data_IF_020091879188
#
_entry.id   IF_020091879188
#
_cell.length_a   1.000
_cell.length_b   1.000
_cell.length_c   1.000
_cell.angle_alpha   90.00
_cell.angle_beta   90.00
_cell.angle_gamma   90.00
#
_symmetry.space_group_name_H-M   'P 1'
#
loop_
_entity.id
_entity.type
_entity.pdbx_description
1 polymer ?
#
# COMPACT_ATOMS: atom_id res chain seq x y z
N UNK A 1 34.68 12.93 3.40
CA UNK A 1 33.24 11.93 4.63
C UNK A 1 32.07 11.11 3.29
N UNK A 2 32.41 10.13 3.28
CA UNK A 2 31.36 9.00 2.68
C UNK A 2 30.41 8.63 3.47
N UNK A 3 29.57 8.94 2.47
CA UNK A 3 28.03 8.43 3.38
C UNK A 3 28.34 6.45 3.18
N UNK A 4 28.09 6.22 4.25
CA UNK A 4 27.84 4.73 4.41
C UNK A 4 26.77 4.33 3.34
N UNK A 5 26.37 3.29 2.75
CA UNK A 5 25.66 2.98 1.94
C UNK A 5 24.98 2.10 2.99
N UNK A 6 23.52 2.11 3.35
CA UNK A 6 22.85 1.58 4.10
C UNK A 6 22.60 0.24 3.71
N UNK A 7 23.58 -0.70 4.13
CA UNK A 7 23.22 -1.52 3.52
C UNK A 7 22.23 -2.96 4.70
N UNK A 8 20.83 -2.82 4.11
CA UNK A 8 20.24 -3.60 4.45
C UNK A 8 19.78 -4.92 4.24
N UNK A 9 20.29 -6.51 4.96
CA UNK A 9 20.00 -7.57 5.27
C UNK A 9 18.92 -8.16 5.19
N UNK A 10 18.45 -8.30 4.12
CA UNK A 10 16.52 -8.54 4.11
C UNK A 10 16.78 -10.38 3.91
N UNK A 11 16.12 -10.88 4.75
CA UNK A 11 16.64 -12.52 4.65
C UNK A 11 15.48 -13.06 3.97
N UNK A 12 15.45 -14.15 3.01
CA UNK A 12 13.93 -14.04 2.26
C UNK A 12 13.08 -14.83 3.46
N UNK A 13 13.31 -15.16 4.80
CA UNK A 13 12.54 -15.58 5.96
C UNK A 13 11.64 -14.69 6.50
N UNK A 14 12.13 -13.43 6.77
CA UNK A 14 11.77 -12.14 7.24
C UNK A 14 10.77 -11.64 6.39
N UNK A 15 11.00 -11.41 5.51
CA UNK A 15 10.48 -11.41 3.82
C UNK A 15 8.85 -12.19 4.35
N UNK A 16 8.98 -12.99 4.28
CA UNK A 16 8.11 -14.11 4.29
C UNK A 16 6.82 -13.75 5.51
N UNK A 17 7.56 -13.57 6.41
CA UNK A 17 6.69 -13.05 8.15
C UNK A 17 5.92 -12.06 7.81
N UNK A 18 6.66 -10.81 7.37
CA UNK A 18 6.23 -9.79 6.98
C UNK A 18 5.19 -9.51 6.00
N UNK A 19 5.11 -10.11 4.88
CA UNK A 19 4.13 -10.24 4.10
C UNK A 19 3.17 -11.16 4.30
N UNK A 20 3.36 -12.28 5.22
CA UNK A 20 2.01 -12.85 5.99
C UNK A 20 1.02 -11.93 6.89
N UNK A 21 1.70 -11.27 7.63
CA UNK A 21 1.35 -10.36 8.79
C UNK A 21 0.58 -9.55 7.79
N UNK A 22 1.00 -8.80 7.10
CA UNK A 22 0.58 -7.74 5.86
C UNK A 22 -0.54 -8.02 5.37
N UNK A 23 -0.33 -9.38 4.76
CA UNK A 23 -1.61 -10.05 4.55
C UNK A 23 -3.11 -10.43 5.15
N UNK A 24 -2.57 -10.82 6.20
CA UNK A 24 -3.93 -11.33 7.10
C UNK A 24 -4.36 -10.12 7.44
N UNK A 25 -3.62 -8.69 7.55
CA UNK A 25 -4.50 -7.37 7.71
C UNK A 25 -5.05 -6.66 6.50
N UNK A 26 -4.52 -7.39 5.51
CA UNK A 26 -5.25 -6.66 4.43
C UNK A 26 -6.39 -7.65 4.06
N UNK A 27 -6.32 -9.33 4.53
CA UNK A 27 -8.02 -10.02 4.51
C UNK A 27 -8.90 -9.52 5.63
N UNK A 28 -8.55 -8.83 6.32
CA UNK A 28 -9.53 -8.37 7.41
C UNK A 28 -9.84 -7.50 7.29
N UNK A 29 -8.94 -6.29 6.61
CA UNK A 29 -9.57 -4.82 6.14
C UNK A 29 -10.75 -5.74 4.98
N UNK A 30 -10.79 -6.26 4.23
CA UNK A 30 -11.92 -6.64 3.27
C UNK A 30 -12.75 -7.10 3.50
N UNK A 31 -12.88 -7.87 4.72
CA UNK A 31 -14.25 -7.84 4.88
C UNK A 31 -14.59 -7.59 6.29
N UNK A 32 -13.87 -6.05 6.96
CA UNK A 32 -14.64 -5.43 7.94
C UNK A 32 -14.67 -4.20 6.82
N UNK A 33 -14.72 -4.16 5.69
CA UNK A 33 -14.89 -2.76 4.73
C UNK A 33 -15.92 -2.03 4.74
N UNK A 34 -16.10 -0.82 5.20
CA UNK A 34 -16.69 0.25 5.26
C UNK A 34 -16.25 1.39 4.03
N UNK A 35 -17.28 1.10 2.98
CA UNK A 35 -17.32 1.88 1.94
C UNK A 35 -16.87 3.64 2.21
N UNK A 36 -17.54 3.86 3.60
CA UNK A 36 -17.43 5.42 3.64
C UNK A 36 -16.25 6.08 4.38
N UNK A 37 -15.92 5.16 5.30
CA UNK A 37 -14.22 4.85 5.45
C UNK A 37 -13.23 4.89 4.75
N UNK A 38 -13.50 4.34 3.68
CA UNK A 38 -12.63 4.22 2.52
C UNK A 38 -12.57 5.24 1.69
N UNK A 39 -14.09 5.58 1.32
CA UNK A 39 -13.87 7.25 0.56
C UNK A 39 -13.06 8.42 1.14
N UNK A 40 -13.67 8.42 2.63
CA UNK A 40 -12.86 9.50 2.98
C UNK A 40 -11.71 9.14 3.36
N UNK A 41 -10.94 8.30 3.62
CA UNK A 41 -9.42 7.58 3.77
C UNK A 41 -8.93 8.17 1.86
N UNK A 42 -9.53 7.62 1.01
CA UNK A 42 -8.87 8.11 -0.44
C UNK A 42 -8.90 9.83 -0.77
N UNK A 43 -10.22 10.51 0.03
CA UNK A 43 -10.11 11.92 -0.42
C UNK A 43 -8.73 12.59 0.24
N UNK A 44 -8.39 12.06 1.32
CA UNK A 44 -7.45 12.11 2.16
C UNK A 44 -6.01 12.03 1.20
N UNK A 45 -5.86 10.71 0.79
CA UNK A 45 -4.72 10.57 -0.30
C UNK A 45 -5.12 11.39 -1.42
N UNK A 46 -5.71 12.02 -1.77
CA UNK A 46 -6.24 12.82 -3.48
C UNK A 46 -4.88 14.25 -2.94
N UNK A 47 -5.40 14.61 -1.62
CA UNK A 47 -4.60 15.84 -1.25
C UNK A 47 -2.60 15.41 -0.74
N UNK A 48 -2.28 14.18 -0.83
CA UNK A 48 -1.28 13.86 -0.35
C UNK A 48 -0.28 13.30 -1.60
N UNK A 49 0.67 14.32 -1.96
CA UNK A 49 1.60 14.06 -2.86
C UNK A 49 2.77 13.65 -2.21
N UNK A 50 3.59 12.33 -2.95
CA UNK A 50 4.49 11.88 -2.29
C UNK A 50 4.84 10.99 -1.61
N UNK A 51 5.49 10.87 -0.68
CA UNK A 51 5.83 9.77 1.07
C UNK A 51 4.74 10.34 2.04
N UNK A 52 4.86 10.20 2.59
CA UNK A 52 4.33 9.84 4.13
C UNK A 52 4.48 8.44 4.94
N UNK A 53 4.50 9.37 6.25
CA UNK A 53 4.45 7.78 7.49
C UNK A 53 3.02 7.14 7.80
N UNK A 54 2.81 6.36 7.91
CA UNK A 54 1.59 5.18 7.83
C UNK A 54 0.99 5.94 8.94
N UNK A 55 1.59 6.46 10.07
CA UNK A 55 1.12 7.02 11.71
C UNK A 55 0.30 8.31 11.34
N UNK A 56 0.50 8.92 10.33
CA UNK A 56 0.15 10.62 10.23
C UNK A 56 -0.83 10.47 9.48
N UNK A 57 -1.24 9.00 8.70
CA UNK A 57 -2.65 9.19 7.74
C UNK A 57 -3.41 8.99 8.66
N UNK A 58 -3.49 8.32 10.12
CA UNK A 58 -4.44 8.33 11.09
C UNK A 58 -4.40 9.47 12.12
N UNK A 59 -3.86 10.48 12.06
CA UNK A 59 -4.31 11.75 13.12
C UNK A 59 -5.60 12.73 12.82
N UNK A 60 -5.65 13.09 13.68
CA UNK A 60 -6.99 14.07 13.65
C UNK A 60 -8.53 13.07 13.92
N UNK A 61 -8.39 12.05 13.61
CA UNK A 61 -10.12 11.56 14.06
C UNK A 61 -9.90 11.33 15.41
N UNK A 62 -11.06 10.81 15.63
CA UNK A 62 -11.46 10.54 16.93
C UNK A 62 -11.40 8.99 17.22
N UNK A 63 -11.95 8.16 15.73
CA UNK A 63 -12.04 7.07 16.21
C UNK A 63 -10.26 6.32 14.98
N UNK A 64 -9.29 6.20 15.30
CA UNK A 64 -8.17 5.71 14.27
C UNK A 64 -8.99 4.29 13.87
N UNK A 65 -9.30 3.41 14.64
CA UNK A 65 -9.37 2.21 14.13
C UNK A 65 -10.41 1.81 12.78
N UNK A 66 -10.80 2.72 12.39
CA UNK A 66 -11.68 2.91 10.96
C UNK A 66 -10.97 3.25 10.19
N UNK A 67 -10.14 4.06 10.41
CA UNK A 67 -8.97 4.94 9.31
C UNK A 67 -8.08 3.84 8.62
N UNK A 68 -7.88 3.34 10.30
CA UNK A 68 -6.74 2.07 10.00
C UNK A 68 -7.03 0.87 8.84
N UNK A 69 -8.27 0.53 9.57
CA UNK A 69 -9.19 -0.57 8.29
C UNK A 69 -9.26 0.18 6.95
N UNK A 70 -9.61 1.13 7.00
CA UNK A 70 -9.44 1.71 5.37
C UNK A 70 -8.88 2.37 4.43
N UNK A 71 -7.30 2.29 5.27
CA UNK A 71 -6.10 2.60 4.76
C UNK A 71 -5.90 1.09 4.20
N UNK A 72 -5.83 0.44 5.37
CA UNK A 72 -5.45 -1.39 4.66
C UNK A 72 -5.93 -2.05 3.69
N UNK A 73 -7.11 -1.14 3.63
CA UNK A 73 -8.09 -1.40 1.82
C UNK A 73 -7.39 -0.53 0.58
N UNK A 74 -7.23 0.24 0.76
CA UNK A 74 -6.25 1.32 -0.17
C UNK A 74 -5.17 0.84 -0.41
N UNK A 75 -3.84 0.05 0.40
CA UNK A 75 -2.87 -0.45 0.36
C UNK A 75 -3.23 -1.61 -0.24
N UNK A 76 -4.69 -2.56 0.19
CA UNK A 76 -4.60 -3.65 -1.05
C UNK A 76 -5.17 -3.21 -2.41
N UNK A 77 -5.92 -1.87 -2.50
CA UNK A 77 -6.00 -1.25 -3.95
C UNK A 77 -4.79 -0.64 -4.65
N UNK A 78 -3.78 -0.69 -3.72
CA UNK A 78 -2.73 -0.18 -4.74
C UNK A 78 -2.79 1.32 -4.83
N UNK A 79 -3.69 2.06 -3.57
CA UNK A 79 -3.45 3.84 -3.76
C UNK A 79 -2.22 4.09 -2.43
N UNK A 80 -1.70 2.65 -2.30
CA UNK A 80 -0.39 3.05 -0.38
C UNK A 80 0.35 1.51 -1.28
N UNK A 81 1.47 2.25 -0.69
CA UNK A 81 2.70 0.98 -0.82
C UNK A 81 3.59 1.44 0.35
N UNK A 82 4.69 0.66 0.67
CA UNK A 82 5.71 0.57 1.82
C UNK A 82 6.66 1.24 0.63
N UNK A 83 7.32 2.15 0.98
CA UNK A 83 8.86 2.13 0.32
C UNK A 83 10.00 1.47 0.32
N UNK A 84 9.80 0.86 1.37
CA UNK A 84 10.97 -0.56 1.93
C UNK A 84 9.45 -1.49 1.75
N UNK A 85 9.94 -2.98 1.52
CA UNK A 85 9.04 -4.17 2.10
C UNK A 85 9.32 -4.33 3.04
N UNK A 86 8.33 -4.30 4.05
CA UNK A 86 8.54 -4.14 5.59
C UNK A 86 7.24 -4.95 6.26
N UNK A 87 6.92 -4.90 7.35
CA UNK A 87 6.29 -5.08 8.28
C UNK A 87 5.76 -4.14 8.40
N UNK A 88 4.14 -3.63 8.28
CA UNK A 88 3.81 -1.65 7.85
C UNK A 88 3.42 -1.76 9.34
N UNK A 89 3.90 -1.00 9.69
CA UNK A 89 3.73 -0.06 11.20
C UNK A 89 3.63 1.44 11.33
N UNK A 90 3.35 1.89 12.24
CA UNK A 90 2.92 3.81 12.06
C UNK A 90 4.07 4.67 11.73
N UNK A 91 5.42 4.19 11.81
CA UNK A 91 6.32 5.02 11.63
C UNK A 91 6.83 4.20 10.02
N UNK A 92 6.49 3.35 9.52
CA UNK A 92 6.68 2.72 7.49
C UNK A 92 6.27 3.85 6.59
N UNK A 93 7.69 4.16 6.24
CA UNK A 93 7.33 5.31 5.05
C UNK A 93 6.44 4.81 4.04
N UNK A 94 5.79 5.36 4.08
CA UNK A 94 4.45 4.87 2.82
C UNK A 94 4.80 5.70 1.20
N UNK A 95 4.44 5.38 0.19
CA UNK A 95 4.69 6.27 -0.94
C UNK A 95 2.78 6.06 -1.39
N UNK A 96 2.45 6.95 -1.74
CA UNK A 96 0.89 7.60 -2.17
C UNK A 96 1.39 7.39 -3.40
N UNK A 97 0.37 6.15 -4.31
CA UNK A 97 0.57 6.54 -5.52
C UNK A 97 -1.34 6.93 -6.20
N UNK A 98 -1.16 7.42 -6.34
CA UNK A 98 -2.24 8.42 -7.41
C UNK A 98 -2.57 7.54 -8.38
N UNK A 99 -3.35 6.54 -8.56
CA UNK A 99 -3.85 5.54 -9.81
C UNK A 99 -4.41 6.93 -10.78
N UNK A 100 -3.64 7.26 -11.69
CA UNK A 100 -3.67 8.20 -12.57
C UNK A 100 -4.78 6.95 -13.29
N UNK A 101 -6.03 7.60 -13.49
CA UNK A 101 -6.80 7.10 -14.90
C UNK A 101 -6.30 6.53 -16.15
N UNK A 102 -5.54 5.10 -15.68
CA UNK A 102 -5.24 4.70 -16.79
C UNK A 102 -5.95 3.41 -16.74
N UNK A 103 -7.37 3.30 -17.69
CA UNK A 103 -8.00 2.19 -17.92
C UNK A 103 -7.24 0.75 -17.52
N UNK A 104 -7.85 -0.12 -16.76
CA UNK A 104 -8.10 -1.60 -16.61
C UNK A 104 -7.16 -1.57 -18.22
N UNK A 105 -5.73 -1.96 -18.23
CA UNK A 105 -5.19 -2.50 -19.64
C UNK A 105 -5.25 -4.19 -19.91
N UNK A 106 -5.95 -4.17 -20.51
CA UNK A 106 -6.22 -5.06 -21.27
C UNK A 106 -5.21 -6.30 -21.49
N UNK A 107 -5.52 -7.75 -21.37
CA UNK A 107 -4.09 -8.40 -21.06
C UNK A 107 -3.47 -8.84 -22.49
N UNK A 108 -2.63 -8.49 -22.51
CA UNK A 108 -1.77 -8.21 -23.83
C UNK A 108 -1.55 -9.85 -24.59
N UNK A 109 -2.99 -10.43 -25.32
CA UNK A 109 -2.45 -11.77 -26.04
C UNK A 109 -1.75 -11.29 -26.99
N UNK A 110 -0.28 -12.05 -26.84
CA UNK A 110 0.57 -12.34 -27.61
C UNK A 110 -0.12 -12.86 -29.14
N UNK A 111 0.07 -12.13 -30.16
CA UNK A 111 -0.53 -12.74 -31.50
C UNK A 111 0.94 -13.98 -32.13
N UNK A 112 0.31 -15.24 -32.29
CA UNK A 112 0.77 -16.27 -32.61
C UNK A 112 1.16 -15.95 -34.21
N UNK A 113 2.78 -16.34 -34.31
CA UNK A 113 3.45 -15.83 -35.74
C UNK A 113 2.15 -16.56 -36.64
N UNK A 114 2.17 -16.57 -37.84
CA UNK A 114 1.26 -17.37 -38.93
C UNK A 114 2.22 -18.59 -39.56
N UNK A 115 2.53 -19.61 -39.72
CA UNK A 115 3.16 -20.23 -41.07
C UNK A 115 3.26 -19.81 -41.59
N UNK A 116 4.78 -19.77 -42.59
CA UNK A 116 5.31 -19.38 -44.23
C UNK A 116 4.57 -20.85 -44.75
#
# INVERSE_FOLDING_TARGET
MAATPDVSFITEYFASEYVAANAENILFARRARNEDDVREARELLLDIHGRIRFGELMKGLEIQAYRRNALWCLIDEGWLRPVIPSLIEDHTLMEVTHATSRGRTEVHRIPLPLPQ
#
